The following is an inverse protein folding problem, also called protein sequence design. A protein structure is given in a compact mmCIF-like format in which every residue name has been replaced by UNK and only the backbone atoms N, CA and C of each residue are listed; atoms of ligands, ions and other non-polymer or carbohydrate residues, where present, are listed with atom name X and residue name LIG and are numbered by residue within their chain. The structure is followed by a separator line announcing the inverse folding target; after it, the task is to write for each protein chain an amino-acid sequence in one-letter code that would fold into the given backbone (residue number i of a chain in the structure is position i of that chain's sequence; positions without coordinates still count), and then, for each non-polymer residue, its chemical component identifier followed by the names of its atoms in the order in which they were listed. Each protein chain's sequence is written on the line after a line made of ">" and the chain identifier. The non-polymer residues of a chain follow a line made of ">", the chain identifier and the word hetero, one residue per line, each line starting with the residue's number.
data_IF_955313042491
#
_entry.id   IF_955313042491
#
_cell.length_a   1.000
_cell.length_b   1.000
_cell.length_c   1.000
_cell.angle_alpha   90.00
_cell.angle_beta   90.00
_cell.angle_gamma   90.00
#
_symmetry.space_group_name_H-M   'P 1'
#
loop_
_entity.id
_entity.type
_entity.pdbx_description
1 polymer ?
#
# COMPACT_ATOMS: atom_id res chain seq x y z
N UNK A 1 -11.94 23.38 8.00
CA UNK A 1 -11.71 23.27 7.15
C UNK A 1 -11.05 21.85 6.70
N UNK A 2 -12.02 21.15 5.90
CA UNK A 2 -11.71 19.40 5.55
C UNK A 2 -10.66 19.73 4.71
N UNK A 3 -9.41 19.78 4.99
CA UNK A 3 -8.37 19.27 3.83
C UNK A 3 -8.96 18.62 2.75
N UNK A 4 -8.79 19.55 1.25
CA UNK A 4 -9.29 18.57 -0.43
C UNK A 4 -8.53 17.08 0.08
N UNK A 5 -9.37 16.09 -0.98
CA UNK A 5 -8.95 14.83 -0.92
C UNK A 5 -8.08 14.95 -1.86
N UNK A 6 -6.65 14.42 -1.41
CA UNK A 6 -5.74 14.14 -2.70
C UNK A 6 -5.44 12.80 -3.02
N UNK A 7 -5.63 12.40 -4.48
CA UNK A 7 -5.42 11.44 -5.41
C UNK A 7 -4.56 10.66 -4.70
N UNK A 8 -4.43 9.58 -4.60
CA UNK A 8 -3.11 8.61 -4.63
C UNK A 8 -2.93 8.95 -2.97
N UNK A 9 -3.61 9.85 -2.29
CA UNK A 9 -3.16 10.29 -0.79
C UNK A 9 -2.24 9.34 0.18
N UNK A 10 -2.40 8.15 0.21
CA UNK A 10 -2.64 6.73 0.70
C UNK A 10 -0.85 6.09 0.18
N UNK A 11 -0.50 6.12 -1.07
CA UNK A 11 0.79 6.18 -1.50
C UNK A 11 2.07 7.60 -0.99
N UNK A 12 2.12 7.04 0.01
CA UNK A 12 3.07 8.47 0.53
C UNK A 12 4.14 8.20 1.42
N UNK A 13 4.84 8.91 1.31
CA UNK A 13 6.11 8.66 2.63
C UNK A 13 5.95 8.24 3.92
N UNK A 14 5.26 8.82 4.29
CA UNK A 14 4.89 8.01 5.90
C UNK A 14 4.98 6.73 5.83
N UNK A 15 3.69 6.16 5.16
CA UNK A 15 3.04 4.71 4.33
C UNK A 15 4.44 4.09 4.27
N UNK A 16 5.48 4.67 3.09
CA UNK A 16 6.23 3.66 2.86
C UNK A 16 7.33 3.40 3.73
N UNK A 17 7.62 4.76 4.73
CA UNK A 17 8.39 4.51 5.73
C UNK A 17 7.86 3.18 6.86
N UNK A 18 6.64 3.91 6.93
CA UNK A 18 5.74 2.41 8.10
C UNK A 18 6.47 0.58 7.26
N UNK A 19 5.66 0.64 6.16
CA UNK A 19 5.90 -1.18 5.36
C UNK A 19 7.32 -1.15 5.61
N UNK A 20 8.10 -0.19 5.61
CA UNK A 20 9.61 -0.69 5.75
C UNK A 20 10.42 -1.01 7.23
N UNK A 21 9.18 -0.17 8.13
CA UNK A 21 9.91 -0.17 9.59
C UNK A 21 8.93 -1.78 10.23
N UNK A 22 7.39 -1.84 9.64
CA UNK A 22 7.23 -3.32 9.86
C UNK A 22 8.04 -4.45 9.22
N UNK A 23 8.56 -4.45 8.15
CA UNK A 23 9.16 -5.23 7.61
C UNK A 23 10.48 -5.60 8.09
N UNK A 24 10.97 -4.55 8.93
CA UNK A 24 12.15 -4.85 9.91
C UNK A 24 12.09 -5.80 11.32
N UNK A 25 11.09 -5.36 11.86
CA UNK A 25 10.17 -6.35 12.54
C UNK A 25 10.13 -8.02 12.54
N UNK A 26 9.62 -8.17 11.44
CA UNK A 26 9.19 -9.65 10.86
C UNK A 26 10.56 -9.99 10.23
N UNK A 27 12.07 -9.34 10.13
CA UNK A 27 13.38 -9.62 9.84
C UNK A 27 13.39 -9.68 8.36
N UNK A 28 12.55 -8.89 7.73
CA UNK A 28 12.19 -8.74 6.19
C UNK A 28 13.57 -7.65 5.57
N UNK A 29 14.65 -8.35 4.95
CA UNK A 29 15.75 -7.14 4.05
C UNK A 29 15.52 -6.39 3.31
N UNK A 30 15.72 -5.42 3.05
CA UNK A 30 15.83 -4.11 1.87
C UNK A 30 15.48 -5.14 0.54
N UNK A 31 16.13 -6.15 0.18
CA UNK A 31 15.35 -7.08 -0.83
C UNK A 31 14.49 -7.90 -0.98
N UNK A 32 13.65 -7.59 0.04
CA UNK A 32 12.38 -8.32 0.32
C UNK A 32 12.17 -9.51 0.58
N UNK A 33 13.37 -10.18 0.01
CA UNK A 33 13.15 -12.07 0.07
C UNK A 33 14.26 -12.43 0.34
N UNK A 34 15.30 -11.85 1.01
CA UNK A 34 16.04 -12.26 1.94
C UNK A 34 15.59 -11.92 3.50
N UNK A 35 15.76 -12.94 4.01
CA UNK A 35 14.99 -12.91 5.91
C UNK A 35 16.43 -12.74 6.78
N UNK A 36 16.21 -12.24 8.29
CA UNK A 36 16.80 -12.52 9.25
C UNK A 36 15.91 -12.59 10.45
N UNK A 37 16.17 -12.83 11.64
CA UNK A 37 15.32 -13.35 12.74
C UNK A 37 14.91 -12.29 13.08
N UNK A 38 13.17 -12.51 13.48
CA UNK A 38 12.33 -11.12 14.12
C UNK A 38 12.58 -10.50 14.97
N UNK A 39 12.61 -9.29 15.21
CA UNK A 39 12.78 -7.75 16.17
C UNK A 39 11.74 -8.45 17.17
N UNK A 40 12.01 -8.47 18.31
CA UNK A 40 10.53 -8.99 19.15
C UNK A 40 9.36 -7.90 19.26
N UNK A 41 9.01 -7.16 18.99
CA UNK A 41 7.67 -6.22 19.10
C UNK A 41 6.98 -6.12 17.94
N UNK A 42 6.10 -7.14 18.22
CA UNK A 42 5.05 -7.53 17.19
C UNK A 42 3.85 -6.27 17.57
N UNK A 43 3.83 -6.04 19.15
CA UNK A 43 2.99 -4.93 19.30
C UNK A 43 3.06 -3.69 18.55
N UNK A 44 3.97 -2.83 18.46
CA UNK A 44 4.45 -1.91 17.83
C UNK A 44 3.92 -2.01 16.89
N UNK A 45 4.64 -2.87 15.77
CA UNK A 45 4.45 -3.23 14.60
C UNK A 45 3.05 -3.20 14.16
N UNK A 46 2.11 -3.82 15.04
CA UNK A 46 0.21 -3.59 14.93
C UNK A 46 0.02 -2.20 14.98
N UNK A 47 0.47 -1.61 16.01
CA UNK A 47 0.19 -0.28 16.09
C UNK A 47 0.63 0.74 15.23
N UNK A 48 1.67 0.42 14.50
CA UNK A 48 2.01 1.32 12.79
C UNK A 48 1.16 1.21 11.87
N UNK A 49 1.18 -0.30 11.62
CA UNK A 49 -0.17 -0.80 10.59
C UNK A 49 -1.56 0.43 11.19
N UNK A 50 -2.46 -0.30 11.94
CA UNK A 50 -3.29 0.28 12.89
C UNK A 50 -3.44 1.81 12.47
N UNK A 51 -2.41 2.87 12.61
CA UNK A 51 -2.60 3.82 12.23
C UNK A 51 -2.67 4.35 10.80
N UNK A 52 -1.94 3.74 10.04
CA UNK A 52 -2.26 3.87 8.32
C UNK A 52 -3.34 3.28 8.05
N UNK A 53 -4.66 2.44 8.77
CA UNK A 53 -6.20 2.31 8.60
C UNK A 53 -7.07 3.37 8.80
N UNK A 54 -7.76 3.77 8.31
CA UNK A 54 -8.65 4.88 8.75
C UNK A 54 -9.94 4.48 9.21
N UNK A 55 -10.12 5.55 10.29
CA UNK A 55 -11.39 4.73 11.36
C UNK A 55 -12.33 5.01 10.70
N UNK A 56 -12.90 5.58 9.73
CA UNK A 56 -13.98 5.94 9.33
C UNK A 56 -13.72 5.56 7.67
N UNK A 57 -14.54 5.09 6.89
CA UNK A 57 -14.44 5.18 5.46
C UNK A 57 -15.76 5.72 5.29
N UNK A 58 -16.03 6.59 4.11
CA UNK A 58 -16.58 7.21 3.07
C UNK A 58 -17.07 6.96 1.73
N UNK A 59 -17.52 5.56 1.50
CA UNK A 59 -17.31 4.82 0.76
C UNK A 59 -17.90 5.74 -0.84
N UNK A 60 -18.42 7.13 -0.70
CA UNK A 60 -19.02 7.95 -1.72
C UNK A 60 -18.00 8.98 -2.30
N UNK A 61 -16.29 9.16 -1.01
CA UNK A 61 -15.62 10.15 -1.78
C UNK A 61 -14.15 9.64 -2.28
N UNK A 62 -14.29 8.10 -2.21
CA UNK A 62 -13.28 7.24 -2.64
C UNK A 62 -13.32 6.65 -4.18
N UNK A 63 -13.48 7.61 -5.08
CA UNK A 63 -13.11 7.48 -6.74
C UNK A 63 -12.72 6.49 -6.95
N UNK A 64 -11.40 6.79 -7.30
CA UNK A 64 -10.14 5.55 -7.30
C UNK A 64 -10.51 4.47 -6.94
N UNK A 65 -10.29 3.02 -7.41
CA UNK A 65 -10.69 1.92 -6.53
C UNK A 65 -9.38 1.46 -5.51
N UNK A 66 -8.42 1.67 -6.20
CA UNK A 66 -6.99 1.44 -5.30
C UNK A 66 -7.04 1.67 -4.29
N UNK A 67 -7.50 2.43 -3.30
CA UNK A 67 -7.76 2.96 -1.93
C UNK A 67 -8.34 1.95 -1.37
N UNK A 68 -9.20 1.20 -2.04
CA UNK A 68 -9.94 0.32 -1.17
C UNK A 68 -9.21 -0.85 -1.34
N UNK A 69 -8.94 -1.36 -1.92
CA UNK A 69 -7.75 -2.74 -2.21
C UNK A 69 -6.89 -2.60 -0.91
N UNK A 70 -6.04 -1.12 -1.03
CA UNK A 70 -4.91 -0.97 -0.32
C UNK A 70 -5.26 -1.30 1.17
N UNK A 71 -6.24 -0.75 1.68
CA UNK A 71 -6.88 -0.94 3.02
C UNK A 71 -7.46 -1.92 3.70
N UNK A 72 -8.10 -2.81 2.39
CA UNK A 72 -8.29 -3.95 2.95
C UNK A 72 -7.28 -4.88 3.07
N UNK A 73 -5.96 -4.85 2.19
CA UNK A 73 -4.99 -5.61 2.82
C UNK A 73 -4.15 -5.46 3.65
N UNK A 74 -4.26 -3.77 4.16
CA UNK A 74 -3.42 -3.64 5.41
C UNK A 74 -4.43 -4.29 6.48
N UNK A 75 -5.87 -4.13 6.57
CA UNK A 75 -6.66 -5.07 7.37
C UNK A 75 -6.31 -6.30 7.50
N UNK A 76 -6.21 -7.06 6.09
CA UNK A 76 -5.89 -8.54 6.51
C UNK A 76 -4.51 -8.63 7.19
N UNK A 77 -3.37 -8.14 6.72
CA UNK A 77 -2.22 -7.91 7.39
C UNK A 77 -2.40 -7.30 8.65
N UNK A 78 -2.76 -6.44 9.43
CA UNK A 78 -3.20 -6.89 10.59
C UNK A 78 -4.11 -7.93 11.53
N UNK A 79 -4.69 -8.55 10.85
CA UNK A 79 -5.49 -10.10 10.61
C UNK A 79 -4.39 -10.62 10.97
N UNK A 80 -3.35 -11.09 10.24
CA UNK A 80 -2.64 -12.12 9.87
C UNK A 80 -1.28 -11.69 11.36
N UNK A 81 -1.30 -10.54 11.30
CA UNK A 81 -0.20 -10.12 12.64
C UNK A 81 -1.21 -10.78 14.05
N UNK A 82 -2.32 -11.10 14.30
CA UNK A 82 -2.75 -11.49 15.29
C UNK A 82 -2.62 -13.50 15.55
N UNK A 83 -2.23 -13.69 14.31
CA UNK A 83 -1.45 -14.82 14.46
C UNK A 83 -0.02 -15.03 14.75
N UNK A 84 0.48 -16.48 15.33
CA UNK A 84 1.84 -16.90 15.63
C UNK A 84 2.77 -17.34 14.27
N UNK A 85 1.64 -16.87 13.27
CA UNK A 85 2.04 -17.86 12.07
C UNK A 85 3.06 -16.68 11.40
N UNK A 86 4.34 -16.48 11.47
CA UNK A 86 5.48 -15.94 11.17
C UNK A 86 5.22 -15.56 9.51
N UNK A 87 5.60 -16.56 9.15
CA UNK A 87 5.88 -16.68 7.60
C UNK A 87 4.58 -16.39 6.34
N UNK A 88 3.12 -16.72 6.81
CA UNK A 88 2.14 -15.50 6.79
C UNK A 88 1.92 -14.29 6.69
N UNK A 89 2.65 -13.45 8.03
CA UNK A 89 3.00 -11.74 8.27
C UNK A 89 4.07 -12.19 7.17
N UNK A 90 4.91 -12.43 6.69
CA UNK A 90 6.23 -12.22 5.82
C UNK A 90 5.33 -12.10 4.39
N UNK A 91 4.83 -12.72 4.21
CA UNK A 91 4.31 -12.93 3.18
C UNK A 91 2.72 -12.12 2.64
N UNK A 92 2.34 -11.64 3.62
CA UNK A 92 1.43 -10.56 3.93
C UNK A 92 1.95 -9.22 3.53
N UNK A 93 3.10 -8.92 4.15
CA UNK A 93 3.95 -7.45 4.65
C UNK A 93 4.70 -7.45 2.74
N UNK A 94 5.30 -8.60 1.85
CA UNK A 94 5.19 -8.30 0.80
C UNK A 94 4.33 -8.42 0.02
N UNK A 95 2.90 -8.23 -0.08
CA UNK A 95 1.34 -8.38 -0.58
C UNK A 95 1.21 -6.74 -0.26
N UNK A 96 1.43 -6.65 0.79
CA UNK A 96 1.39 -4.84 1.04
C UNK A 96 2.25 -4.27 0.22
N UNK A 97 3.53 -4.63 0.35
CA UNK A 97 4.38 -3.63 -0.50
C UNK A 97 4.12 -3.69 -1.89
N UNK A 98 4.18 -4.71 -2.67
CA UNK A 98 3.48 -4.96 -3.93
C UNK A 98 2.77 -4.11 -4.39
N UNK A 99 1.52 -4.13 -3.58
CA UNK A 99 0.41 -2.85 -3.67
C UNK A 99 0.54 -1.53 -3.42
N UNK A 100 1.51 -1.01 -2.71
CA UNK A 100 1.95 0.22 -2.34
C UNK A 100 3.01 0.31 -3.61
N UNK A 101 3.77 -0.20 -3.65
CA UNK A 101 4.72 0.17 -5.33
C UNK A 101 4.21 0.32 -6.35
N UNK A 102 2.62 -0.60 -6.47
CA UNK A 102 1.94 -0.41 -7.92
C UNK A 102 1.03 1.18 -7.69
N UNK A 103 0.65 1.24 -6.23
CA UNK A 103 -0.01 2.94 -6.18
C UNK A 103 1.13 4.17 -6.48
N UNK A 104 2.20 3.87 -5.81
CA UNK A 104 3.32 4.65 -5.98
C UNK A 104 3.62 5.37 -7.51
N UNK A 105 3.84 4.15 -8.54
CA UNK A 105 3.78 4.67 -9.73
C UNK A 105 2.47 5.98 -10.28
N UNK A 106 1.42 5.73 -10.02
CA UNK A 106 0.74 6.41 -10.16
C UNK A 106 0.53 7.84 -9.44
N UNK A 107 1.27 7.85 -8.37
CA UNK A 107 1.44 8.88 -7.30
C UNK A 107 2.51 9.97 -7.47
N UNK A 108 3.79 9.30 -7.78
CA UNK A 108 4.82 10.13 -8.37
C UNK A 108 4.39 10.05 -9.88
N UNK A 109 3.71 9.76 -10.66
CA UNK A 109 3.22 10.26 -12.55
C UNK A 109 2.95 11.23 -12.40
N UNK A 110 1.68 11.43 -11.14
CA UNK A 110 0.82 12.81 -10.88
C UNK A 110 1.59 13.82 -10.52
N UNK A 111 3.06 13.35 -9.24
CA UNK A 111 3.62 14.72 -9.01
C UNK A 111 4.64 15.05 -9.78
N UNK A 112 5.22 14.22 -11.09
CA UNK A 112 5.75 14.40 -11.96
C UNK A 112 4.94 15.36 -12.95
N UNK A 113 3.63 15.40 -13.23
CA UNK A 113 2.74 15.94 -14.31
C UNK A 113 2.68 17.50 -13.69
N UNK A 114 2.28 17.25 -12.31
CA UNK A 114 1.73 18.47 -11.38
C UNK A 114 3.18 19.77 -11.36
N UNK A 115 4.25 19.13 -11.28
CA UNK A 115 5.26 19.75 -11.63
C UNK A 115 5.38 20.65 -12.78
N UNK A 116 5.67 19.95 -13.79
CA UNK A 116 5.65 20.11 -15.26
C UNK A 116 4.69 21.68 -15.77
N UNK A 117 3.65 21.00 -15.20
CA UNK A 117 2.34 22.10 -15.41
C UNK A 117 2.28 23.45 -14.11
N UNK A 118 3.08 23.38 -13.30
CA UNK A 118 3.19 24.18 -11.95
C UNK A 118 3.07 25.87 -12.19
N UNK A 119 2.30 26.20 -13.71
CA UNK A 119 2.21 27.30 -14.23
C UNK A 119 0.65 27.53 -14.27
N UNK A 120 -0.13 26.34 -14.60
CA UNK A 120 -1.46 26.34 -14.94
C UNK A 120 -2.04 25.69 -14.00
N UNK A 121 -3.45 26.04 -13.62
CA UNK A 121 -4.25 25.38 -13.01
C UNK A 121 -4.84 24.52 -13.22
N UNK A 122 -4.15 23.34 -12.69
CA UNK A 122 -4.25 22.04 -13.01
C UNK A 122 -5.22 21.39 -11.76
N UNK A 123 -6.27 21.15 -12.48
CA UNK A 123 -7.20 20.10 -11.63
C UNK A 123 -6.65 18.95 -11.01
N UNK A 124 -6.31 18.38 -10.08
CA UNK A 124 -5.06 17.45 -9.89
C UNK A 124 -6.62 16.25 -9.88
N UNK A 125 -7.65 16.52 -9.15
CA UNK A 125 -8.69 15.15 -10.03
C UNK A 125 -8.26 14.78 -11.80
N UNK A 126 -9.32 15.47 -11.90
CA UNK A 126 -9.21 15.04 -13.69
C UNK A 126 -7.74 14.66 -14.23
N UNK A 127 -6.34 15.24 -13.74
CA UNK A 127 -5.01 14.51 -14.17
C UNK A 127 -5.19 12.94 -13.67
N UNK A 128 -5.46 13.14 -12.28
CA UNK A 128 -5.27 11.59 -11.62
C UNK A 128 -6.47 11.12 -12.61
N UNK A 129 -7.24 11.07 -12.83
CA UNK A 129 -8.31 10.40 -13.31
C UNK A 129 -7.53 9.79 -14.69
N UNK A 130 -6.82 10.13 -15.72
CA UNK A 130 -6.62 10.45 -17.03
C UNK A 130 -5.10 9.31 -16.59
N UNK A 131 -4.02 9.44 -15.49
CA UNK A 131 -3.08 8.87 -14.73
C UNK A 131 -3.49 7.17 -14.53
N UNK A 132 -4.94 7.14 -14.12
CA UNK A 132 -5.40 6.17 -13.64
C UNK A 132 -5.62 5.11 -15.09
N UNK A 133 -6.37 5.78 -15.74
CA UNK A 133 -6.85 4.84 -17.24
C UNK A 133 -5.62 4.69 -18.10
N UNK A 134 -4.70 5.35 -17.86
CA UNK A 134 -3.42 5.38 -18.93
C UNK A 134 -2.60 4.09 -17.95
N UNK A 135 -2.20 4.04 -16.83
CA UNK A 135 -1.85 3.19 -15.95
C UNK A 135 -2.25 2.15 -15.92
N UNK A 136 -3.29 2.11 -15.50
CA UNK A 136 -4.32 0.85 -15.19
C UNK A 136 -3.67 -0.58 -15.47
N UNK A 137 -3.56 -0.31 -16.90
CA UNK A 137 -3.16 -2.00 -17.39
C UNK A 137 -1.47 -1.50 -17.91
N UNK A 138 -0.43 -0.61 -17.28
CA UNK A 138 0.86 -0.59 -17.52
C UNK A 138 1.41 -2.19 -17.01
N UNK A 139 2.32 -2.79 -17.87
CA UNK A 139 3.03 -4.20 -17.45
C UNK A 139 3.27 -4.18 -16.00
N UNK A 140 3.96 -3.22 -15.76
CA UNK A 140 5.02 -3.19 -13.96
C UNK A 140 3.81 -2.81 -13.01
N UNK A 141 2.98 -2.35 -13.09
CA UNK A 141 2.04 -1.85 -12.09
C UNK A 141 0.79 -3.22 -12.11
N UNK A 142 0.84 -3.91 -13.13
CA UNK A 142 -0.12 -5.23 -13.47
C UNK A 142 0.75 -6.44 -12.88
N UNK A 143 1.94 -6.06 -12.88
CA UNK A 143 2.94 -7.31 -12.43
C UNK A 143 2.79 -7.19 -10.99
N UNK A 144 2.98 -6.02 -10.11
CA UNK A 144 2.90 -5.49 -9.19
C UNK A 144 2.07 -6.18 -8.24
N UNK A 145 0.83 -5.84 -8.84
CA UNK A 145 -0.81 -6.15 -8.32
C UNK A 145 -1.15 -7.89 -8.34
N UNK A 146 -0.57 -8.83 -9.58
CA UNK A 146 -0.91 -9.65 -9.42
C UNK A 146 -0.06 -10.42 -8.67
N UNK A 147 1.44 -10.03 -8.23
CA UNK A 147 2.20 -10.71 -7.46
C UNK A 147 1.88 -10.50 -6.03
N UNK A 148 0.86 -9.43 -5.95
CA UNK A 148 0.08 -9.17 -4.52
C UNK A 148 -0.61 -10.25 -4.10
N UNK A 149 -1.59 -10.03 -5.21
CA UNK A 149 -3.01 -11.13 -4.87
C UNK A 149 -2.20 -12.82 -4.91
N UNK A 150 -1.13 -12.88 -5.63
CA UNK A 150 -0.76 -14.55 -5.58
C UNK A 150 0.04 -14.43 -4.33
N UNK A 151 0.82 -13.73 -3.42
CA UNK A 151 1.04 -13.50 -2.30
C UNK A 151 -0.14 -13.46 -1.08
N UNK A 152 -1.23 -12.98 -1.50
CA UNK A 152 -2.36 -12.89 -0.80
C UNK A 152 -3.18 -14.11 -0.81
N UNK A 153 -3.36 -14.53 -1.50
CA UNK A 153 -3.63 -16.22 -1.71
C UNK A 153 -2.89 -17.44 -1.08
N UNK A 154 -1.60 -17.38 -1.20
CA UNK A 154 -0.88 -18.03 -0.30
C UNK A 154 -0.96 -17.74 1.36
N UNK A 155 -0.93 -16.49 1.89
CA UNK A 155 -1.40 -16.38 2.89
C UNK A 155 -2.89 -17.20 3.78
N UNK A 156 -3.65 -17.13 2.56
CA UNK A 156 -5.08 -17.31 2.85
C UNK A 156 -4.99 -19.21 3.19
N UNK A 157 -4.39 -19.52 2.21
CA UNK A 157 -3.84 -21.19 2.52
C UNK A 157 -3.38 -21.48 3.88
N UNK A 158 -2.12 -20.37 3.80
CA UNK A 158 -1.20 -20.89 5.06
C UNK A 158 -2.11 -20.71 6.56
N UNK A 159 -3.39 -19.42 6.32
CA UNK A 159 -4.29 -19.48 7.89
C UNK A 159 -5.72 -20.56 8.14
N UNK A 160 -6.15 -20.83 6.62
CA UNK A 160 -6.94 -21.94 7.04
C UNK A 160 -6.53 -23.26 7.52
#
# INVERSE_FOLDING_TARGET
>A
MLTPYRPFSWANPFFDATINNVAHYYGITREWHSFAPPVRNSNLAKQLIKKMIPIKWDDQKSELHGERRFYTRLQLLLKTMNTDRVDAIRLMLQAVRHHFDADKILADTLECRCREKSNENVDEAELAAAIWEELATSPERVRLLDEADKLQQQVELLLD
#
